data_IF_040440052165
#
_entry.id   IF_040440052165
#
_cell.length_a   1.000
_cell.length_b   1.000
_cell.length_c   1.000
_cell.angle_alpha   90.00
_cell.angle_beta   90.00
_cell.angle_gamma   90.00
#
_symmetry.space_group_name_H-M   'P 1'
#
loop_
_entity.id
_entity.type
_entity.pdbx_description
1 polymer ?
#
# COMPACT_ATOMS: atom_id res chain seq x y z
N UNK A 1 7.38 -1.63 -13.77
CA UNK A 1 6.26 -0.91 -13.00
C UNK A 1 4.87 -1.21 -13.08
N UNK A 2 3.82 -1.34 -11.94
CA UNK A 2 2.53 -1.57 -11.82
C UNK A 2 1.58 -1.94 -13.51
N UNK A 3 2.32 -0.45 -14.60
CA UNK A 3 1.72 -0.24 -15.82
C UNK A 3 2.28 -1.57 -17.04
N UNK A 4 3.44 -2.29 -16.70
CA UNK A 4 4.09 -2.77 -17.13
C UNK A 4 3.19 -4.12 -17.26
N UNK A 5 3.71 -4.77 -15.85
CA UNK A 5 2.85 -5.91 -15.50
C UNK A 5 1.10 -6.08 -16.58
N UNK A 6 0.62 -4.61 -16.51
CA UNK A 6 -0.77 -4.92 -17.25
C UNK A 6 -0.40 -4.76 -18.65
N UNK A 7 0.53 -4.75 -18.97
CA UNK A 7 0.60 -4.62 -20.67
C UNK A 7 0.86 -5.66 -21.58
N UNK A 8 -0.06 -6.23 -22.49
CA UNK A 8 -0.05 -7.32 -22.85
C UNK A 8 0.85 -6.86 -24.47
N UNK A 9 1.40 -8.15 -25.19
CA UNK A 9 1.48 -7.69 -26.21
C UNK A 9 0.62 -7.47 -27.61
N UNK A 10 -0.81 -7.55 -27.09
CA UNK A 10 -1.77 -7.10 -28.16
C UNK A 10 -2.23 -5.80 -27.64
N UNK A 11 -1.76 -5.46 -26.56
CA UNK A 11 -2.25 -4.05 -25.84
C UNK A 11 -1.44 -3.30 -25.02
N UNK A 12 -0.27 -2.36 -26.03
CA UNK A 12 0.78 -2.11 -25.41
C UNK A 12 0.48 -0.68 -24.57
N UNK A 13 0.27 -1.07 -22.96
CA UNK A 13 -0.90 -0.11 -22.69
C UNK A 13 0.52 1.35 -22.24
N UNK A 14 1.93 1.14 -22.04
CA UNK A 14 3.13 1.69 -22.47
C UNK A 14 3.42 2.80 -23.37
N UNK A 15 3.06 1.87 -23.78
CA UNK A 15 3.38 3.07 -25.73
C UNK A 15 1.89 3.92 -25.93
N UNK A 16 1.05 3.07 -25.59
CA UNK A 16 -0.42 3.96 -26.13
C UNK A 16 -1.26 4.20 -25.46
N UNK A 17 -0.98 4.21 -23.87
CA UNK A 17 -1.49 5.05 -23.18
C UNK A 17 -2.95 4.05 -22.86
N UNK A 18 -3.83 4.07 -22.13
CA UNK A 18 -5.01 3.04 -21.76
C UNK A 18 -6.07 4.37 -21.28
N UNK A 19 -7.27 4.40 -21.33
CA UNK A 19 -8.64 5.02 -20.94
C UNK A 19 -9.90 4.00 -20.80
N UNK A 20 -10.14 3.99 -19.67
CA UNK A 20 -11.33 3.18 -19.47
C UNK A 20 -12.64 3.48 -20.21
N UNK A 21 -13.41 3.25 -21.15
CA UNK A 21 -14.40 3.89 -21.02
C UNK A 21 -15.76 3.95 -20.00
N UNK A 22 -16.01 2.87 -19.47
CA UNK A 22 -16.97 2.49 -18.51
C UNK A 22 -16.03 1.91 -17.27
N UNK A 23 -16.64 1.22 -16.16
CA UNK A 23 -16.46 0.56 -14.85
C UNK A 23 -16.07 -1.22 -15.52
N UNK A 24 -16.52 -1.04 -16.77
CA UNK A 24 -15.99 -3.19 -16.80
C UNK A 24 -14.99 -2.96 -18.24
N UNK A 25 -14.22 -2.07 -18.43
CA UNK A 25 -13.22 -1.79 -19.15
C UNK A 25 -12.23 -1.40 -18.16
N UNK A 26 -12.62 -1.02 -17.33
CA UNK A 26 -11.47 -1.30 -16.02
C UNK A 26 -10.33 -2.05 -15.73
N UNK A 27 -9.17 -2.39 -15.90
CA UNK A 27 -8.45 -3.46 -15.65
C UNK A 27 -8.01 -3.96 -14.20
N UNK A 28 -8.49 -5.21 -13.98
CA UNK A 28 -7.71 -5.68 -12.66
C UNK A 28 -6.04 -5.63 -12.95
N UNK A 29 -5.61 -4.76 -11.39
CA UNK A 29 -4.35 -4.68 -11.43
C UNK A 29 -3.46 -5.96 -10.15
N UNK A 30 -2.43 -6.12 -10.46
CA UNK A 30 -1.93 -7.42 -9.49
C UNK A 30 -1.64 -6.98 -8.75
N UNK A 31 -1.38 -5.73 -8.00
CA UNK A 31 -1.17 -5.43 -6.36
C UNK A 31 -2.29 -5.09 -5.73
N UNK A 32 -1.91 -4.74 -3.99
CA UNK A 32 -3.07 -4.22 -3.16
C UNK A 32 -2.61 -2.78 -2.82
N UNK A 33 -3.83 -2.81 -1.91
CA UNK A 33 -3.35 -1.10 -1.68
C UNK A 33 -3.89 -0.95 0.01
N UNK A 34 -2.62 -0.64 0.86
CA UNK A 34 -3.29 -0.53 2.22
C UNK A 34 -3.61 1.10 2.59
N UNK A 35 -4.77 0.97 3.47
CA UNK A 35 -5.19 2.57 3.71
C UNK A 35 -4.48 2.52 5.13
N UNK A 36 -3.84 3.27 5.70
CA UNK A 36 -3.68 3.27 6.71
C UNK A 36 -4.91 3.89 7.78
N UNK A 37 -5.38 2.92 8.77
CA UNK A 37 -6.47 3.24 9.68
C UNK A 37 -6.34 3.78 10.89
N UNK A 38 -5.02 3.20 11.39
CA UNK A 38 -4.65 3.19 13.22
C UNK A 38 -3.33 2.94 13.09
N UNK A 39 -2.82 3.97 13.94
CA UNK A 39 -1.98 4.03 15.30
C UNK A 39 -1.69 3.59 16.03
N UNK A 40 -0.79 2.59 16.65
CA UNK A 40 -0.84 2.35 18.22
C UNK A 40 0.62 2.47 19.19
N UNK A 41 0.89 3.33 19.91
CA UNK A 41 2.09 3.27 20.16
C UNK A 41 2.02 1.91 21.09
N UNK A 42 2.92 0.91 20.58
CA UNK A 42 3.38 -0.22 21.36
C UNK A 42 4.94 -0.57 22.15
N UNK A 43 5.49 0.71 22.24
CA UNK A 43 7.01 0.83 22.81
C UNK A 43 6.84 0.24 24.32
N UNK A 44 6.15 -0.01 25.09
CA UNK A 44 5.75 -0.77 26.71
C UNK A 44 5.70 -2.06 25.84
N UNK A 45 4.95 -2.31 25.28
CA UNK A 45 4.80 -4.09 25.26
C UNK A 45 6.31 -4.67 24.32
N UNK A 46 7.09 -3.86 23.36
CA UNK A 46 8.14 -4.85 23.08
C UNK A 46 9.15 -4.24 23.60
N UNK A 47 9.23 -3.42 24.69
CA UNK A 47 10.86 -3.00 25.57
C UNK A 47 10.09 -3.95 26.29
N UNK A 48 8.92 -4.74 26.91
CA UNK A 48 8.70 -5.32 27.93
C UNK A 48 10.12 -6.81 28.50
N UNK A 49 10.82 -6.74 29.81
CA UNK A 49 11.24 -7.36 29.75
C UNK A 49 13.15 -7.06 29.36
N UNK A 50 13.12 -6.33 28.02
CA UNK A 50 14.65 -6.31 27.54
C UNK A 50 15.04 -5.01 28.66
N UNK A 51 16.72 -5.67 29.50
CA UNK A 51 17.60 -5.24 30.03
C UNK A 51 18.36 -4.03 28.99
N UNK A 52 18.80 -2.65 29.87
CA UNK A 52 19.29 -1.58 29.00
C UNK A 52 20.42 -1.76 29.22
N UNK A 53 21.07 -2.67 29.65
CA UNK A 53 22.86 -2.94 30.49
C UNK A 53 23.40 -4.22 29.07
N UNK A 54 22.10 -4.87 27.85
CA UNK A 54 22.65 -6.27 27.23
C UNK A 54 23.85 -5.66 26.30
N UNK A 55 24.34 -6.72 25.70
CA UNK A 55 25.56 -6.23 24.17
C UNK A 55 24.46 -6.21 22.90
N UNK A 56 24.83 -5.01 22.28
CA UNK A 56 23.74 -4.34 21.23
C UNK A 56 23.20 -5.52 20.57
N UNK A 57 24.30 -6.61 20.13
CA UNK A 57 23.79 -7.47 19.70
C UNK A 57 22.42 -8.78 20.21
N UNK A 58 22.67 -8.70 20.93
CA UNK A 58 21.73 -9.61 22.30
C UNK A 58 20.24 -8.74 22.46
N UNK A 59 20.74 -6.86 22.48
CA UNK A 59 19.60 -6.43 22.72
C UNK A 59 18.60 -6.61 21.24
N UNK A 60 19.12 -6.03 20.39
CA UNK A 60 18.47 -6.45 19.27
C UNK A 60 17.70 -7.35 18.28
N UNK A 61 18.60 -8.71 19.10
CA UNK A 61 17.27 -10.07 19.05
C UNK A 61 16.37 -10.11 19.80
N UNK A 62 16.85 -9.44 20.88
CA UNK A 62 15.05 -9.75 21.75
C UNK A 62 13.90 -8.47 21.71
N UNK A 63 14.89 -7.41 20.64
CA UNK A 63 14.13 -6.41 20.76
C UNK A 63 13.13 -7.01 19.11
N UNK A 64 14.09 -8.03 18.60
CA UNK A 64 12.78 -8.31 17.00
C UNK A 64 12.02 -9.42 18.19
N UNK A 65 12.49 -10.21 18.45
CA UNK A 65 11.29 -11.33 18.94
C UNK A 65 10.33 -11.08 19.71
N UNK A 66 10.56 -9.76 20.42
CA UNK A 66 9.29 -9.25 21.26
C UNK A 66 8.37 -8.37 20.12
N UNK A 67 8.98 -8.11 18.91
CA UNK A 67 8.53 -7.09 17.93
C UNK A 67 7.59 -8.17 17.09
N UNK A 68 7.98 -9.50 16.56
CA UNK A 68 7.31 -10.80 16.42
C UNK A 68 5.99 -11.04 17.41
N UNK A 69 6.06 -11.10 18.61
CA UNK A 69 5.30 -11.44 19.92
C UNK A 69 4.13 -10.21 19.61
N UNK A 70 4.77 -8.91 20.02
CA UNK A 70 3.50 -8.11 20.14
C UNK A 70 2.56 -7.66 18.46
N UNK A 71 3.29 -8.31 17.73
CA UNK A 71 2.61 -7.77 16.33
C UNK A 71 1.67 -9.28 16.24
N UNK A 72 1.93 -10.56 16.55
CA UNK A 72 1.01 -12.06 16.58
C UNK A 72 -0.10 -11.09 17.62
N UNK A 73 -0.05 -10.75 18.72
CA UNK A 73 -0.53 -10.50 20.07
C UNK A 73 -1.49 -9.34 19.26
N UNK A 74 -1.02 -8.30 18.63
CA UNK A 74 -2.15 -7.25 18.41
C UNK A 74 -2.46 -7.72 17.02
N UNK A 75 -2.60 -8.47 16.22
CA UNK A 75 -3.03 -9.41 14.84
C UNK A 75 -4.33 -9.66 15.48
N UNK A 76 -3.63 -10.73 16.35
CA UNK A 76 -4.87 -11.65 17.11
C UNK A 76 -6.38 -10.97 18.05
N UNK A 77 -6.11 -9.41 18.04
CA UNK A 77 -6.88 -8.76 19.05
C UNK A 77 -7.68 -8.23 17.90
N UNK A 78 -7.40 -8.08 16.36
CA UNK A 78 -8.37 -7.79 15.42
C UNK A 78 -9.34 -9.21 15.01
N UNK A 79 -9.80 -9.94 15.98
CA UNK A 79 -10.58 -11.09 15.54
C UNK A 79 -10.96 -11.24 14.13
N UNK A 80 -12.17 -11.34 13.91
CA UNK A 80 -12.43 -11.69 12.23
C UNK A 80 -12.09 -11.02 11.07
N UNK A 81 -11.86 -9.44 11.67
CA UNK A 81 -11.26 -8.30 10.43
C UNK A 81 -9.60 -8.77 10.33
N UNK A 82 -9.05 -9.50 10.68
CA UNK A 82 -7.05 -9.89 11.02
C UNK A 82 -7.23 -10.14 9.25
N UNK A 83 -8.31 -10.91 8.18
CA UNK A 83 -7.71 -10.89 7.51
C UNK A 83 -7.73 -9.81 6.12
N UNK A 84 -8.23 -8.41 6.74
CA UNK A 84 -8.41 -7.43 6.00
C UNK A 84 -7.32 -6.53 6.46
N UNK A 85 -6.54 -6.65 7.62
CA UNK A 85 -5.42 -5.97 7.69
C UNK A 85 -4.26 -6.44 7.73
N UNK A 86 -3.27 -5.96 7.46
CA UNK A 86 -1.85 -5.67 7.38
C UNK A 86 -1.44 -4.70 8.75
N UNK A 87 -0.62 -5.16 9.74
CA UNK A 87 0.20 -4.64 10.82
C UNK A 87 1.45 -4.61 10.48
N UNK A 88 1.95 -3.19 10.58
CA UNK A 88 3.30 -3.49 10.60
C UNK A 88 3.96 -2.37 11.68
N UNK A 89 5.02 -3.19 12.99
CA UNK A 89 5.86 -2.54 13.60
C UNK A 89 6.77 -2.40 13.20
N UNK A 90 6.92 -0.52 13.28
CA UNK A 90 7.96 0.18 12.87
C UNK A 90 8.54 0.77 13.81
N UNK A 91 9.87 0.94 14.47
CA UNK A 91 10.95 1.65 15.33
C UNK A 91 10.69 3.23 14.69
N UNK A 92 11.15 3.72 15.47
CA UNK A 92 11.44 5.65 15.61
C UNK A 92 12.13 5.67 17.26
N UNK A 93 13.27 7.12 16.49
CA UNK A 93 13.80 7.48 17.67
C UNK A 93 14.96 6.35 18.01
N UNK A 94 15.86 5.83 16.82
CA UNK A 94 16.89 4.68 17.42
C UNK A 94 16.29 3.94 18.58
N UNK A 95 14.89 3.55 18.04
CA UNK A 95 15.03 1.99 19.04
C UNK A 95 14.32 2.76 20.57
N UNK A 96 13.59 4.04 20.50
CA UNK A 96 12.87 4.48 21.91
C UNK A 96 11.80 4.45 21.87
N UNK A 97 11.13 4.57 20.23
CA UNK A 97 9.53 4.30 20.17
C UNK A 97 9.15 3.09 19.42
N UNK A 98 7.85 2.22 19.44
CA UNK A 98 7.29 1.51 18.39
C UNK A 98 5.97 1.67 18.48
N UNK A 99 5.34 2.00 16.92
CA UNK A 99 4.45 2.15 16.85
C UNK A 99 4.00 1.16 16.02
N UNK A 100 2.98 0.46 16.17
CA UNK A 100 2.05 -0.71 15.56
C UNK A 100 1.22 0.41 14.28
N UNK A 101 1.44 0.11 13.15
CA UNK A 101 0.47 0.75 11.91
C UNK A 101 -0.91 -0.48 11.59
N UNK A 102 -1.87 0.04 11.37
CA UNK A 102 -2.99 -1.05 11.01
C UNK A 102 -3.16 -0.68 9.33
N UNK A 103 -2.57 -1.25 8.62
CA UNK A 103 -3.40 -0.96 6.85
C UNK A 103 -4.48 -2.17 6.80
N UNK A 104 -5.53 -1.17 6.56
CA UNK A 104 -6.92 -2.24 5.80
C UNK A 104 -6.43 -2.51 4.58
N UNK A 105 -6.23 -3.65 3.56
CA UNK A 105 -5.68 -4.21 2.35
C UNK A 105 -7.14 -4.15 1.72
N UNK A 106 -6.85 -3.81 0.57
CA UNK A 106 -8.10 -3.46 -0.51
C UNK A 106 -7.23 -4.61 -1.60
N UNK A 107 -7.69 -5.45 -2.23
CA UNK A 107 -7.54 -6.71 -3.22
C UNK A 107 -7.77 -6.46 -4.52
N UNK A 108 -9.74 -5.76 -4.46
CA UNK A 108 -9.85 -5.59 -6.06
C UNK A 108 -9.40 -4.22 -6.47
N UNK A 109 -8.12 -3.48 -7.00
CA UNK A 109 -7.88 -2.57 -7.33
C UNK A 109 -7.98 -2.40 -9.08
N UNK A 110 -8.03 -1.51 -9.62
CA UNK A 110 -8.75 -1.37 -11.25
C UNK A 110 -7.96 -0.71 -11.45
N UNK A 111 -6.95 -0.56 -12.73
CA UNK A 111 -6.91 0.72 -13.60
C UNK A 111 -8.00 1.39 -14.72
N UNK A 112 -7.81 2.40 -14.46
CA UNK A 112 -8.73 3.74 -14.75
C UNK A 112 -8.22 4.09 -16.23
N UNK A 113 -6.57 4.54 -16.09
CA UNK A 113 -6.30 5.12 -17.08
C UNK A 113 -4.64 5.58 -16.71
N UNK A 114 -3.67 5.92 -18.22
CA UNK A 114 -2.25 6.19 -17.86
C UNK A 114 -2.30 6.94 -18.75
N UNK A 115 -2.21 8.00 -19.41
CA UNK A 115 -1.07 8.65 -20.74
C UNK A 115 0.23 7.14 -21.22
N UNK A 116 0.28 7.91 -22.58
CA UNK A 116 1.26 6.90 -23.07
C UNK A 116 2.75 7.38 -22.40
N UNK A 117 3.58 6.36 -22.56
CA UNK A 117 5.02 6.87 -21.81
C UNK A 117 5.07 7.97 -22.84
N UNK A 118 5.14 8.10 -24.09
CA UNK A 118 6.04 8.93 -24.57
C UNK A 118 5.63 10.71 -23.97
N UNK A 119 4.37 10.93 -23.16
CA UNK A 119 3.62 11.91 -22.52
C UNK A 119 5.06 12.13 -21.05
N UNK A 120 5.38 11.61 -20.65
CA UNK A 120 6.10 11.35 -19.22
C UNK A 120 7.80 11.09 -19.59
N UNK A 121 8.14 10.74 -20.74
CA UNK A 121 9.29 10.62 -21.54
C UNK A 121 9.46 11.69 -22.10
N UNK A 122 10.69 13.07 -21.79
CA UNK A 122 11.07 13.85 -22.62
C UNK A 122 12.67 13.72 -22.95
N UNK A 123 13.01 13.80 -24.38
CA UNK A 123 14.33 13.65 -24.41
C UNK A 123 15.07 12.48 -23.82
N UNK A 124 16.43 12.24 -23.77
CA UNK A 124 17.25 11.45 -23.19
C UNK A 124 17.23 11.31 -21.59
N UNK A 125 17.67 10.60 -20.81
CA UNK A 125 17.73 10.31 -19.37
C UNK A 125 19.12 11.84 -18.77
N UNK A 126 20.14 12.02 -20.25
CA UNK A 126 20.60 13.11 -19.78
C UNK A 126 19.88 14.82 -19.80
N UNK A 127 19.21 14.78 -20.64
CA UNK A 127 17.85 15.84 -20.61
C UNK A 127 16.98 15.91 -19.78
N UNK A 128 16.51 14.69 -19.21
CA UNK A 128 15.66 15.43 -17.91
C UNK A 128 15.95 15.58 -16.88
N UNK A 129 17.20 15.78 -16.56
CA UNK A 129 17.91 16.30 -15.57
C UNK A 129 18.17 17.79 -15.36
N UNK A 130 18.53 18.29 -16.80
CA UNK A 130 19.16 19.75 -16.99
C UNK A 130 18.35 20.81 -17.18
N UNK A 131 16.74 20.31 -17.47
CA UNK A 131 15.93 21.37 -17.81
C UNK A 131 14.19 20.88 -17.13
N UNK A 132 14.00 21.54 -16.34
CA UNK A 132 12.32 21.19 -16.13
C UNK A 132 11.44 21.68 -16.94
N UNK A 133 10.57 20.65 -17.15
CA UNK A 133 10.03 20.04 -18.49
C UNK A 133 8.55 20.01 -17.32
N UNK A 134 7.32 19.79 -18.12
CA UNK A 134 5.77 19.72 -17.76
C UNK A 134 5.98 17.93 -18.52
N UNK A 135 6.13 17.38 -18.04
CA UNK A 135 6.02 16.01 -17.89
C UNK A 135 4.76 15.42 -17.58
N UNK A 136 3.55 14.29 -17.92
CA UNK A 136 2.32 14.09 -17.77
C UNK A 136 2.84 12.62 -17.39
N UNK A 137 3.28 12.00 -16.05
CA UNK A 137 3.71 11.20 -15.71
C UNK A 137 2.94 10.27 -14.60
N UNK A 138 1.40 9.77 -14.38
CA UNK A 138 0.54 9.45 -13.71
C UNK A 138 0.09 8.10 -14.21
N UNK A 139 -0.66 7.54 -13.39
CA UNK A 139 -1.07 6.04 -12.87
C UNK A 139 -2.93 6.13 -12.57
N UNK A 140 -3.67 6.21 -12.81
CA UNK A 140 -5.16 6.08 -12.01
C UNK A 140 -5.57 4.84 -11.95
N UNK A 141 -5.50 4.67 -10.54
CA UNK A 141 -6.10 3.04 -9.98
C UNK A 141 -7.82 3.13 -9.44
N UNK A 142 -8.51 2.88 -9.46
CA UNK A 142 -9.82 2.69 -8.53
C UNK A 142 -9.95 1.77 -7.70
N UNK A 143 -10.01 1.70 -6.13
CA UNK A 143 -10.48 0.78 -5.21
C UNK A 143 -11.95 0.45 -5.78
N UNK A 144 -11.97 -1.06 -5.46
CA UNK A 144 -13.60 -1.24 -4.85
C UNK A 144 -13.59 -2.11 -3.99
N UNK A 145 -14.37 -1.99 -3.52
CA UNK A 145 -15.19 -2.71 -2.22
C UNK A 145 -16.36 -3.68 -2.38
N UNK A 146 -16.68 -4.80 -1.80
CA UNK A 146 -18.13 -5.57 -1.79
C UNK A 146 -18.82 -4.05 -1.36
N UNK A 147 -20.52 -4.56 -1.48
CA UNK A 147 -21.53 -3.60 -1.23
C UNK A 147 -21.48 -3.55 0.32
N UNK A 148 -20.91 -3.50 1.32
CA UNK A 148 -20.62 -3.13 2.53
C UNK A 148 -19.78 -2.20 2.76
N UNK A 149 -18.90 -1.86 1.42
CA UNK A 149 -17.70 -1.28 1.60
C UNK A 149 -16.61 -1.54 2.31
N UNK A 150 -16.81 -2.94 2.55
CA UNK A 150 -14.86 -4.01 3.09
C UNK A 150 -14.23 -4.66 2.21
N UNK A 151 -12.94 -4.50 2.10
CA UNK A 151 -12.29 -5.39 1.44
C UNK A 151 -12.80 -6.30 1.19
N UNK A 152 -12.92 -6.86 -0.28
CA UNK A 152 -12.78 -8.30 -1.30
C UNK A 152 -11.97 -8.13 -1.80
N UNK A 153 -11.68 -9.70 -2.49
CA UNK A 153 -11.67 -10.16 -3.58
C UNK A 153 -12.28 -9.31 -4.99
N UNK A 154 -11.11 -9.58 -6.00
CA UNK A 154 -12.22 -9.08 -7.43
C UNK A 154 -13.39 -9.85 -7.47
N UNK A 155 -14.57 -9.02 -7.58
CA UNK A 155 -15.89 -9.66 -8.03
C UNK A 155 -16.10 -8.76 -9.06
N UNK A 156 -17.03 -9.11 -10.12
CA UNK A 156 -17.81 -7.76 -10.60
C UNK A 156 -18.70 -7.21 -10.35
N UNK A 157 -19.11 -7.86 -8.88
CA UNK A 157 -20.45 -7.07 -8.13
C UNK A 157 -20.10 -5.81 -7.33
N UNK A 158 -18.57 -6.09 -7.11
CA UNK A 158 -17.89 -4.55 -5.91
C UNK A 158 -18.19 -3.27 -6.97
N UNK A 159 -18.49 -2.71 -6.12
CA UNK A 159 -18.44 -1.23 -5.72
C UNK A 159 -17.40 -0.43 -6.03
N UNK A 160 -17.27 0.73 -6.48
CA UNK A 160 -15.65 1.75 -5.98
C UNK A 160 -16.28 1.95 -4.70
N UNK A 161 -14.72 1.78 -4.50
CA UNK A 161 -14.54 2.05 -2.73
C UNK A 161 -15.15 3.85 -2.51
N UNK A 162 -16.14 4.55 -1.48
CA UNK A 162 -16.84 5.64 -1.40
C UNK A 162 -15.70 6.07 0.20
N UNK A 163 -14.90 6.33 0.17
CA UNK A 163 -14.40 7.05 1.23
C UNK A 163 -15.47 7.58 2.09
N UNK A 164 -15.77 7.87 3.17
CA UNK A 164 -17.08 8.10 4.18
C UNK A 164 -16.92 9.76 4.06
N UNK A 165 -17.46 10.72 2.82
CA UNK A 165 -17.51 12.20 2.72
C UNK A 165 -17.76 12.68 4.30
N UNK A 166 -16.76 12.73 5.10
CA UNK A 166 -16.80 13.98 5.64
C UNK A 166 -15.35 14.71 5.66
N UNK A 167 -14.87 15.84 4.62
CA UNK A 167 -13.96 16.58 4.43
C UNK A 167 -14.77 17.59 5.29
N UNK A 168 -14.84 18.73 6.05
CA UNK A 168 -15.10 19.37 6.34
C UNK A 168 -14.80 20.47 6.12
#
# INVERSE_FOLDING_TARGET
GAIQELSTNQDNILKNGFWAANQQAERPANFNIGLLRKIEDVTSQVLAGIAINQDEAARAKAVAAQIAKTKEAVVAALGEERNNYVVEISSFYNGNQFLAMFYEVYRDIRLVGTPPESVGKFGGETDNWRWPRHTCDFSMFRIYANPVNKPADFNPANKPFAPAHHLP
#
